data_IF_061982062447
#
_entry.id   IF_061982062447
#
_cell.length_a   1.000
_cell.length_b   1.000
_cell.length_c   1.000
_cell.angle_alpha   90.00
_cell.angle_beta   90.00
_cell.angle_gamma   90.00
#
_symmetry.space_group_name_H-M   'P 1'
#
loop_
_entity.id
_entity.type
_entity.pdbx_description
1 polymer ?
#
# COMPACT_ATOMS: atom_id res chain seq x y z
N UNK A 1 22.84 -12.95 -20.28
CA UNK A 1 23.42 -14.19 -19.02
C UNK A 1 22.22 -14.24 -17.61
N UNK A 2 21.18 -15.65 -18.46
CA UNK A 2 20.01 -15.69 -17.39
C UNK A 2 21.12 -16.85 -16.35
N UNK A 3 20.88 -16.16 -14.89
CA UNK A 3 21.53 -16.85 -13.57
C UNK A 3 20.06 -17.69 -12.88
N UNK A 4 20.84 -19.29 -13.01
CA UNK A 4 19.43 -19.94 -12.42
C UNK A 4 19.71 -19.96 -11.14
N UNK A 5 18.63 -20.24 -9.65
CA UNK A 5 18.88 -20.76 -8.46
C UNK A 5 18.63 -22.17 -8.25
N UNK A 6 18.33 -22.53 -6.85
CA UNK A 6 18.22 -23.76 -6.63
C UNK A 6 16.94 -23.91 -6.75
N UNK A 7 15.92 -23.57 -6.65
CA UNK A 7 14.72 -23.89 -7.55
C UNK A 7 14.00 -23.86 -8.75
N UNK A 8 14.76 -23.31 -9.92
CA UNK A 8 14.59 -22.76 -11.60
C UNK A 8 15.33 -22.01 -11.82
N UNK A 9 15.17 -21.41 -13.14
CA UNK A 9 15.91 -19.98 -13.62
C UNK A 9 15.34 -18.83 -12.62
N UNK A 10 16.16 -18.68 -11.72
CA UNK A 10 15.69 -17.34 -10.84
C UNK A 10 15.84 -16.10 -13.09
N UNK A 11 14.82 -15.50 -12.40
CA UNK A 11 14.67 -14.92 -13.32
C UNK A 11 13.39 -14.39 -12.54
N UNK A 12 13.28 -12.86 -11.45
CA UNK A 12 12.50 -12.23 -11.15
C UNK A 12 12.27 -11.08 -12.52
N UNK A 13 11.32 -12.10 -13.39
CA UNK A 13 11.15 -11.60 -14.97
C UNK A 13 10.30 -10.97 -14.94
N UNK A 14 9.16 -10.78 -13.85
CA UNK A 14 8.01 -10.45 -14.28
C UNK A 14 7.55 -8.98 -13.69
N UNK A 15 8.50 -8.20 -13.52
CA UNK A 15 7.99 -6.32 -12.94
C UNK A 15 8.28 -5.76 -13.90
N UNK A 16 7.09 -5.74 -15.05
CA UNK A 16 7.54 -4.76 -16.35
C UNK A 16 7.42 -3.07 -15.78
N UNK A 17 8.34 -2.46 -16.34
CA UNK A 17 8.11 -1.01 -15.74
C UNK A 17 6.60 -0.27 -16.74
N UNK A 18 6.23 0.54 -16.25
CA UNK A 18 5.34 1.17 -17.08
C UNK A 18 5.58 2.11 -17.57
N UNK A 19 5.20 1.91 -19.49
CA UNK A 19 5.87 3.40 -19.82
C UNK A 19 4.77 4.51 -19.95
N UNK A 20 5.42 5.90 -19.96
CA UNK A 20 5.06 6.91 -19.71
C UNK A 20 3.77 6.94 -20.75
N UNK A 21 2.86 7.98 -19.90
CA UNK A 21 1.66 8.55 -20.77
C UNK A 21 0.58 7.57 -20.85
N UNK A 22 0.58 6.41 -20.09
CA UNK A 22 -0.25 5.32 -20.11
C UNK A 22 -1.62 5.52 -19.61
N UNK A 23 -1.39 6.07 -18.37
CA UNK A 23 -2.70 6.70 -17.85
C UNK A 23 -3.44 7.94 -18.46
N UNK A 24 -3.11 9.00 -19.06
CA UNK A 24 -2.83 10.30 -19.40
C UNK A 24 -4.67 10.56 -19.26
N UNK A 25 -5.19 10.00 -20.70
CA UNK A 25 -6.47 10.13 -21.16
C UNK A 25 -7.17 9.40 -20.32
N UNK A 26 -7.14 8.81 -19.60
CA UNK A 26 -8.00 7.99 -18.73
C UNK A 26 -9.53 8.82 -17.49
N UNK A 27 -9.22 9.71 -18.16
CA UNK A 27 -9.91 10.56 -17.09
C UNK A 27 -11.29 10.48 -16.57
N UNK A 28 -12.06 9.39 -16.87
CA UNK A 28 -13.17 8.65 -16.01
C UNK A 28 -12.57 7.89 -15.32
N UNK A 29 -11.24 7.43 -14.92
CA UNK A 29 -11.20 6.23 -14.42
C UNK A 29 -11.86 6.57 -13.15
N UNK A 30 -12.54 5.65 -12.76
CA UNK A 30 -12.44 5.71 -10.99
C UNK A 30 -11.49 4.44 -10.18
N UNK A 31 -11.47 3.62 -10.42
CA UNK A 31 -10.43 2.06 -10.24
C UNK A 31 -9.66 1.65 -10.57
N UNK A 32 -7.91 1.94 -10.02
CA UNK A 32 -6.66 1.35 -10.90
C UNK A 32 -6.14 0.63 -9.63
N UNK A 33 -6.12 -0.62 -10.34
CA UNK A 33 -5.67 -1.45 -10.27
C UNK A 33 -4.17 -1.74 -10.79
N UNK A 34 -2.84 -1.74 -10.36
CA UNK A 34 -2.08 -1.44 -10.64
C UNK A 34 -1.08 -3.50 -9.51
N UNK A 35 -0.57 -4.21 -10.84
CA UNK A 35 -0.31 -5.65 -10.36
C UNK A 35 0.91 -5.89 -11.36
N UNK A 36 2.23 -6.25 -10.37
CA UNK A 36 3.54 -6.95 -10.85
C UNK A 36 4.30 -5.94 -11.67
N UNK A 37 4.01 -3.90 -11.72
CA UNK A 37 4.73 -3.00 -12.27
C UNK A 37 5.22 -2.31 -11.52
N UNK A 38 6.65 -2.04 -12.09
CA UNK A 38 7.92 -0.79 -11.88
C UNK A 38 6.95 0.65 -12.30
N UNK A 39 6.56 1.43 -10.76
CA UNK A 39 6.04 2.71 -11.22
C UNK A 39 7.47 3.76 -11.60
N UNK A 40 7.18 4.58 -12.63
CA UNK A 40 8.33 6.05 -12.54
C UNK A 40 7.98 7.16 -11.69
N UNK A 41 8.63 7.72 -11.50
CA UNK A 41 7.94 9.68 -11.22
C UNK A 41 6.73 10.05 -11.92
N UNK A 42 7.02 9.66 -13.09
CA UNK A 42 5.90 10.10 -14.40
C UNK A 42 5.02 9.24 -14.22
N UNK A 43 4.87 7.91 -13.77
CA UNK A 43 3.32 7.46 -13.93
C UNK A 43 3.16 7.54 -12.53
N UNK A 44 3.51 8.16 -11.20
CA UNK A 44 2.65 8.92 -10.32
C UNK A 44 2.10 10.30 -10.22
N UNK A 45 2.90 10.80 -11.20
CA UNK A 45 2.64 12.25 -11.68
C UNK A 45 1.14 12.16 -13.00
N UNK A 46 1.03 11.20 -13.64
CA UNK A 46 -0.05 10.87 -14.21
C UNK A 46 -1.16 10.34 -13.57
N UNK A 47 -0.81 9.21 -12.47
CA UNK A 47 -1.85 8.80 -11.49
C UNK A 47 -2.35 10.09 -11.34
N UNK A 48 -2.21 11.13 -10.73
CA UNK A 48 -2.07 12.33 -9.71
C UNK A 48 -3.00 13.15 -10.43
N UNK A 49 -3.32 12.79 -12.06
CA UNK A 49 -4.01 13.59 -12.71
C UNK A 49 -5.13 12.67 -12.75
N UNK A 50 -5.72 11.97 -12.30
CA UNK A 50 -6.73 11.26 -12.21
C UNK A 50 -7.91 11.52 -11.20
N UNK A 51 -8.55 12.73 -11.64
CA UNK A 51 -9.00 13.20 -10.70
C UNK A 51 -10.42 12.43 -10.25
N UNK A 52 -11.26 11.60 -10.74
CA UNK A 52 -12.09 10.80 -10.92
C UNK A 52 -11.99 9.39 -9.81
N UNK A 53 -10.94 9.66 -9.71
CA UNK A 53 -10.40 8.56 -8.79
C UNK A 53 -10.44 8.30 -7.68
N UNK A 54 -11.29 7.20 -7.23
CA UNK A 54 -12.14 6.90 -5.87
C UNK A 54 -11.04 5.88 -5.04
N UNK A 55 -10.22 5.05 -6.18
CA UNK A 55 -9.95 3.29 -5.47
C UNK A 55 -8.40 3.35 -6.45
N UNK A 56 -7.22 3.20 -5.59
CA UNK A 56 -5.69 3.01 -5.94
C UNK A 56 -5.27 1.77 -5.44
N UNK A 57 -5.24 0.59 -6.00
CA UNK A 57 -3.96 -0.66 -5.70
C UNK A 57 -2.64 -1.05 -6.10
N UNK A 58 -2.05 -1.13 -5.43
CA UNK A 58 -0.56 -2.09 -5.60
C UNK A 58 -1.01 -2.91 -5.04
N UNK A 59 -0.25 -4.29 -6.11
CA UNK A 59 -0.11 -5.52 -5.91
C UNK A 59 0.63 -5.63 -6.42
N UNK A 60 1.72 -6.93 -5.73
CA UNK A 60 3.09 -7.45 -6.62
C UNK A 60 3.85 -6.23 -6.74
N UNK A 61 3.71 -5.00 -6.66
CA UNK A 61 4.26 -3.87 -7.28
C UNK A 61 5.68 -3.21 -6.75
N UNK A 62 6.38 -2.87 -7.24
CA UNK A 62 7.70 -2.01 -7.07
C UNK A 62 7.78 -0.97 -6.76
N UNK A 63 7.05 -0.51 -5.17
CA UNK A 63 7.16 1.16 -4.64
C UNK A 63 8.50 1.52 -3.94
N UNK A 64 9.14 2.03 -4.98
CA UNK A 64 10.73 3.10 -4.84
C UNK A 64 10.61 3.90 -4.18
N UNK A 65 11.40 3.74 -2.94
CA UNK A 65 10.95 4.76 -1.46
C UNK A 65 11.99 6.25 -1.93
N UNK A 66 12.06 6.29 -2.99
CA UNK A 66 13.10 7.31 -3.41
C UNK A 66 12.47 8.40 -4.23
N UNK A 67 10.94 7.85 -4.60
CA UNK A 67 10.11 8.30 -5.81
C UNK A 67 9.09 9.35 -4.73
N UNK A 68 8.76 10.53 -5.43
CA UNK A 68 7.60 11.25 -4.49
C UNK A 68 6.25 10.93 -5.07
N UNK A 69 5.34 10.54 -3.42
CA UNK A 69 4.04 10.46 -3.80
C UNK A 69 3.13 11.20 -3.38
N UNK A 70 3.69 12.26 -2.70
CA UNK A 70 2.86 13.86 -2.25
C UNK A 70 1.43 14.11 -4.02
N UNK A 71 2.21 13.82 -5.20
CA UNK A 71 1.17 14.08 -6.24
C UNK A 71 -0.19 13.48 -5.54
N UNK A 72 -0.08 12.11 -5.47
CA UNK A 72 -1.51 11.72 -5.01
C UNK A 72 -2.04 11.83 -4.21
N UNK A 73 -1.61 12.76 -3.06
CA UNK A 73 -2.61 13.34 -2.27
C UNK A 73 -3.36 14.72 -2.63
N UNK A 74 -2.93 15.07 -4.12
CA UNK A 74 -3.93 16.25 -4.68
C UNK A 74 -5.73 15.35 -5.27
N UNK A 75 -5.57 13.83 -5.41
CA UNK A 75 -6.70 13.25 -5.78
C UNK A 75 -7.80 13.31 -4.62
N UNK A 76 -8.80 14.24 -5.17
CA UNK A 76 -9.18 14.44 -3.49
C UNK A 76 -10.78 13.65 -3.48
N UNK A 77 -10.98 12.81 -4.43
CA UNK A 77 -11.91 11.75 -4.56
C UNK A 77 -11.30 10.03 -4.12
N UNK A 78 -10.03 10.32 -4.00
CA UNK A 78 -9.63 9.09 -3.45
C UNK A 78 -9.69 8.18 -2.02
N UNK A 79 -10.51 7.63 -2.01
CA UNK A 79 -11.08 6.92 -0.47
C UNK A 79 -10.32 6.03 -0.16
N UNK A 80 -9.90 4.40 -1.09
CA UNK A 80 -9.86 3.73 -1.04
C UNK A 80 -7.85 3.42 -1.33
N UNK A 81 -7.28 3.08 -0.65
CA UNK A 81 -6.08 2.92 -1.29
C UNK A 81 -5.45 1.21 -0.46
N UNK A 82 -5.18 0.44 -1.47
CA UNK A 82 -4.69 -1.23 -1.37
C UNK A 82 -3.47 -1.51 -1.57
N UNK A 83 -2.65 -1.79 -0.20
CA UNK A 83 -1.25 -2.08 -0.94
C UNK A 83 -1.38 -3.36 -0.57
N UNK A 84 -0.95 -4.22 -1.58
CA UNK A 84 -0.92 -5.83 -1.33
C UNK A 84 0.28 -6.39 -2.00
N UNK A 85 0.97 -7.44 -0.87
CA UNK A 85 2.08 -7.67 -1.62
C UNK A 85 3.48 -7.64 -2.26
N UNK A 86 3.32 -5.78 -1.71
CA UNK A 86 4.25 -5.45 -1.97
C UNK A 86 5.78 -5.65 -1.96
N UNK A 87 6.57 -5.48 -2.40
CA UNK A 87 8.36 -5.61 -1.78
C UNK A 87 8.56 -6.54 -1.62
N UNK A 88 8.10 -7.84 -2.10
CA UNK A 88 8.78 -9.13 -1.29
C UNK A 88 10.14 -9.66 -1.63
N UNK A 89 10.85 -9.65 -0.11
CA UNK A 89 11.78 -10.27 0.32
C UNK A 89 11.92 -11.72 0.35
N UNK A 90 11.76 -12.48 -1.26
CA UNK A 90 12.48 -13.64 -1.20
C UNK A 90 14.05 -14.07 -1.07
N UNK A 91 14.11 -15.05 0.12
CA UNK A 91 15.79 -15.24 0.92
C UNK A 91 16.92 -15.81 -0.25
N UNK A 92 16.18 -15.80 -1.32
CA UNK A 92 16.94 -16.36 -1.83
C UNK A 92 17.55 -15.46 -3.49
N UNK A 93 16.77 -14.24 -3.03
CA UNK A 93 16.67 -12.62 -4.07
C UNK A 93 17.49 -12.23 -3.59
N UNK A 94 18.85 -11.35 -3.71
CA UNK A 94 19.46 -10.17 -4.05
C UNK A 94 18.83 -8.83 -4.07
N UNK A 95 17.47 -8.93 -4.63
CA UNK A 95 16.45 -7.52 -5.14
C UNK A 95 16.13 -7.02 -3.92
N UNK A 96 16.92 -5.91 -3.85
CA UNK A 96 16.50 -4.61 -2.82
C UNK A 96 15.18 -3.84 -2.98
N UNK A 97 14.47 -4.81 -2.85
CA UNK A 97 12.88 -4.39 -2.83
C UNK A 97 12.95 -3.00 -0.93
N UNK A 98 12.26 -2.18 -1.37
CA UNK A 98 12.21 -1.32 0.04
C UNK A 98 11.51 -2.12 1.19
N UNK A 99 11.99 -2.04 2.05
CA UNK A 99 11.53 -2.64 3.51
C UNK A 99 10.42 -2.06 3.90
N UNK A 100 10.14 -0.88 3.25
CA UNK A 100 8.68 0.08 4.07
C UNK A 100 8.25 -0.17 2.84
N UNK A 101 6.70 0.60 2.74
CA UNK A 101 5.94 1.88 2.29
C UNK A 101 6.31 3.28 1.95
N UNK A 102 6.35 3.43 0.85
CA UNK A 102 7.02 4.66 0.91
C UNK A 102 5.83 5.89 1.74
N UNK A 103 6.41 6.81 2.82
CA UNK A 103 5.14 7.30 3.67
C UNK A 103 4.53 8.00 3.16
N UNK A 104 4.87 9.13 2.09
CA UNK A 104 4.13 10.16 1.68
C UNK A 104 2.96 9.53 0.45
N UNK A 105 2.70 7.88 0.33
CA UNK A 105 1.93 7.70 -0.28
C UNK A 105 0.71 7.46 0.67
N UNK A 106 0.73 6.64 2.27
CA UNK A 106 0.00 6.83 2.75
C UNK A 106 0.06 7.88 3.53
N UNK A 107 -0.02 9.21 3.44
CA UNK A 107 -0.17 10.16 4.28
C UNK A 107 -1.52 11.22 3.52
N UNK A 108 -2.15 10.02 2.99
CA UNK A 108 -3.44 10.86 1.79
C UNK A 108 -4.58 11.27 3.11
N UNK A 109 -5.12 12.36 3.31
CA UNK A 109 -6.42 12.60 4.64
C UNK A 109 -7.52 12.21 4.00
N UNK A 110 -7.91 11.79 2.82
CA UNK A 110 -9.13 11.27 1.90
C UNK A 110 -9.53 9.78 2.25
N UNK A 111 -8.38 9.35 2.22
CA UNK A 111 -8.52 7.32 2.59
C UNK A 111 -9.52 7.37 4.09
N UNK A 112 -10.55 6.76 3.93
CA UNK A 112 -11.07 6.32 4.57
C UNK A 112 -10.73 4.47 4.94
N UNK A 113 -10.41 3.55 3.46
CA UNK A 113 -10.37 2.91 3.24
C UNK A 113 -9.07 2.12 3.38
N UNK A 114 -8.17 1.39 4.03
CA UNK A 114 -6.48 1.66 3.99
C UNK A 114 -6.56 -0.20 4.12
N UNK A 115 -5.85 -0.75 2.81
CA UNK A 115 -5.24 -2.32 3.12
C UNK A 115 -3.67 -2.26 3.08
N UNK A 116 -3.26 -2.89 3.94
CA UNK A 116 -1.88 -3.14 4.37
C UNK A 116 -1.00 -4.03 4.11
N UNK A 117 0.28 -4.81 3.68
CA UNK A 117 0.51 -5.91 2.89
C UNK A 117 0.95 -6.54 4.62
N UNK A 118 1.80 -7.67 4.72
CA UNK A 118 1.98 -8.51 6.03
C UNK A 118 3.22 -7.88 7.18
N UNK A 119 4.10 -7.98 6.13
CA UNK A 119 5.02 -7.13 6.74
C UNK A 119 5.69 -6.09 7.10
N UNK A 120 4.22 -5.52 6.76
CA UNK A 120 4.34 -3.64 6.87
C UNK A 120 4.83 -3.03 8.26
N UNK A 121 5.97 -2.31 8.72
CA UNK A 121 5.67 -1.78 10.29
C UNK A 121 4.59 -1.05 10.45
N UNK A 122 3.54 -1.28 10.95
CA UNK A 122 2.51 -0.90 11.47
C UNK A 122 2.90 0.70 12.58
N UNK A 123 4.02 1.10 12.77
CA UNK A 123 4.49 2.34 13.21
C UNK A 123 3.44 3.29 12.30
N UNK A 124 3.78 2.74 10.61
CA UNK A 124 3.09 3.99 9.45
C UNK A 124 1.31 4.23 10.13
N UNK A 125 0.93 3.73 10.59
CA UNK A 125 -0.38 3.39 11.05
C UNK A 125 -0.62 4.68 12.07
N UNK A 126 -0.76 5.42 11.70
CA UNK A 126 -1.10 7.28 13.13
C UNK A 126 -2.01 7.62 12.40
N UNK A 127 -2.97 8.34 13.27
CA UNK A 127 -4.28 8.31 13.18
C UNK A 127 -3.88 9.91 12.41
N UNK A 128 -2.99 10.78 12.35
CA UNK A 128 -2.67 11.92 11.93
C UNK A 128 -2.36 12.26 10.46
N UNK A 129 -2.56 11.16 10.06
CA UNK A 129 -2.12 10.55 9.07
C UNK A 129 -3.72 9.82 7.61
N UNK A 130 -4.22 9.29 8.83
CA UNK A 130 -5.53 8.78 8.28
C UNK A 130 -6.59 9.30 9.40
N UNK A 131 -7.10 10.70 9.29
CA UNK A 131 -7.96 11.08 10.08
C UNK A 131 -9.49 10.86 9.69
N UNK A 132 -9.62 10.19 8.73
CA UNK A 132 -10.76 9.53 8.04
C UNK A 132 -10.84 8.41 7.99
N UNK A 133 -10.30 7.50 8.82
CA UNK A 133 -10.06 5.84 8.45
C UNK A 133 -11.53 5.17 9.04
N UNK A 134 -12.16 4.27 8.33
CA UNK A 134 -13.05 3.84 8.72
C UNK A 134 -13.10 2.58 8.66
N UNK A 135 -12.32 1.72 7.80
CA UNK A 135 -11.85 0.50 7.64
C UNK A 135 -10.12 0.36 7.90
N UNK A 136 -9.93 -0.61 8.14
CA UNK A 136 -8.68 -0.88 8.17
C UNK A 136 -8.58 -2.75 7.92
N UNK A 137 -7.62 -2.85 6.96
CA UNK A 137 -7.29 -4.26 6.73
C UNK A 137 -5.36 -4.01 6.38
N UNK A 138 -5.05 -5.19 7.68
CA UNK A 138 -3.74 -5.60 7.62
C UNK A 138 -3.64 -7.33 7.87
N UNK A 139 -2.25 -8.19 7.85
CA UNK A 139 -2.04 -9.25 7.65
C UNK A 139 -1.22 -9.27 8.26
N UNK A 140 -0.32 -8.40 9.60
CA UNK A 140 0.44 -8.58 10.58
C UNK A 140 0.31 -9.55 11.60
N UNK A 141 1.43 -10.39 11.94
CA UNK A 141 1.65 -10.89 13.18
C UNK A 141 1.94 -9.96 14.07
N UNK A 142 2.57 -8.62 14.23
CA UNK A 142 3.09 -8.12 15.12
C UNK A 142 3.06 -6.79 15.23
N UNK A 143 1.82 -6.11 15.51
CA UNK A 143 0.94 -5.39 16.23
C UNK A 143 0.22 -4.65 17.23
N UNK A 144 1.24 -3.54 17.70
CA UNK A 144 0.39 -2.81 18.79
C UNK A 144 -0.53 -2.21 18.68
N UNK A 145 -1.75 -3.36 19.07
CA UNK A 145 -2.94 -2.92 18.73
C UNK A 145 -3.43 -1.56 19.38
N UNK A 146 -2.80 -1.33 20.40
CA UNK A 146 -2.95 0.27 21.41
C UNK A 146 -3.36 1.19 20.39
N UNK A 147 -2.46 1.52 18.95
CA UNK A 147 -2.78 2.70 18.18
C UNK A 147 -4.03 2.43 17.50
N UNK A 148 -4.87 1.43 17.17
CA UNK A 148 -6.38 1.56 16.73
C UNK A 148 -7.02 2.30 18.22
N UNK A 149 -6.68 2.19 19.03
CA UNK A 149 -7.94 2.96 20.37
C UNK A 149 -7.73 4.62 19.55
N UNK A 150 -6.69 4.89 19.00
CA UNK A 150 -6.60 6.33 18.63
C UNK A 150 -7.35 6.71 17.45
N UNK A 151 -7.88 5.84 16.43
CA UNK A 151 -8.78 6.20 15.31
C UNK A 151 -10.28 6.49 15.49
N UNK A 152 -10.67 8.19 15.95
CA UNK A 152 -12.16 7.79 16.72
C UNK A 152 -13.01 7.69 15.48
N UNK A 153 -13.06 7.38 14.15
CA UNK A 153 -14.10 7.11 12.66
C UNK A 153 -14.11 5.21 12.95
N UNK A 154 -12.64 4.79 13.52
CA UNK A 154 -12.38 3.27 12.67
C UNK A 154 -13.49 2.33 12.85
N UNK A 155 -14.47 1.85 11.77
CA UNK A 155 -15.36 0.65 12.47
C UNK A 155 -15.69 -0.45 12.21
N UNK A 156 -14.58 -0.67 10.53
CA UNK A 156 -14.32 -1.81 10.47
C UNK A 156 -12.84 -2.42 10.21
N UNK A 157 -12.24 -3.60 10.96
CA UNK A 157 -11.22 -3.76 11.19
C UNK A 157 -10.98 -5.89 10.81
N UNK A 158 -9.87 -5.82 10.22
CA UNK A 158 -9.77 -7.19 9.40
C UNK A 158 -8.29 -7.43 9.88
N UNK A 159 -8.22 -8.58 10.33
CA UNK A 159 -6.79 -8.54 10.61
C UNK A 159 -6.42 -10.44 10.39
N UNK A 160 -5.39 -10.86 9.53
CA UNK A 160 -4.93 -11.47 9.63
C UNK A 160 -3.74 -12.13 10.27
N UNK A 161 -3.58 -13.32 10.36
CA UNK A 161 -2.88 -14.08 11.41
C UNK A 161 -1.87 -13.41 12.47
N UNK A 162 -3.20 -12.88 13.51
CA UNK A 162 -2.38 -11.78 14.55
C UNK A 162 -1.01 -13.11 15.56
N UNK A 163 -0.31 -13.33 15.99
CA UNK A 163 0.97 -13.84 16.65
C UNK A 163 0.43 -13.16 17.81
N UNK A 164 0.09 -11.32 17.61
CA UNK A 164 -0.05 -10.65 18.91
C UNK A 164 -1.27 -10.70 19.87
N UNK A 165 -1.19 -10.05 21.20
CA UNK A 165 -2.23 -10.83 21.98
C UNK A 165 -3.66 -9.34 21.73
N UNK A 166 -4.57 -10.68 21.38
CA UNK A 166 -6.16 -9.50 21.12
C UNK A 166 -6.72 -9.28 22.19
N UNK A 167 -6.84 -9.62 23.14
CA UNK A 167 -7.26 -9.04 24.75
C UNK A 167 -6.85 -7.34 24.30
N UNK A 168 -5.93 -7.33 23.95
CA UNK A 168 -6.13 -5.65 23.74
C UNK A 168 -7.05 -4.87 22.69
N UNK A 169 -7.64 -5.65 22.30
CA UNK A 169 -8.96 -5.22 21.43
C UNK A 169 -10.11 -4.88 22.46
N UNK A 170 -10.44 -5.22 23.67
CA UNK A 170 -11.48 -5.19 24.46
C UNK A 170 -11.51 -3.63 24.69
N UNK A 171 -9.88 -2.81 24.42
CA UNK A 171 -10.34 -1.79 25.04
C UNK A 171 -10.16 -0.50 24.04
N UNK A 172 -10.56 -1.34 22.67
CA UNK A 172 -10.95 -0.08 21.54
C UNK A 172 -12.72 0.02 21.56
N UNK A 173 -12.95 1.60 21.89
CA UNK A 173 -14.16 2.44 22.58
C UNK A 173 -14.99 2.00 21.20
N UNK A 174 -16.11 0.44 21.05
CA UNK A 174 -16.79 0.73 20.20
C UNK A 174 -16.46 0.42 19.23
N UNK A 175 -16.21 -0.79 18.69
CA UNK A 175 -16.36 -1.37 17.42
C UNK A 175 -17.77 -1.84 18.24
#
# INVERSE_FOLDING_TARGET
MTRTCASGPCDFKGIIPMEKNTLKDLKKLKILKIEGIKISQENIDEIATLDNLESLSFDYSYLDDSLNYKPINNLQKLTKLEILSSNFQDSDYELYYPKDIPKDLVTNKGIKELTLPSWEDPSLIDPKYFPNLETLTFESDNIDLNILGKFDKLTNLTIGSPNGDLSKLKNLKSL
#
